data_IF_781466493483
#
_entry.id   IF_781466493483
#
_cell.length_a   1.000
_cell.length_b   1.000
_cell.length_c   1.000
_cell.angle_alpha   90.00
_cell.angle_beta   90.00
_cell.angle_gamma   90.00
#
_symmetry.space_group_name_H-M   'P 1'
#
loop_
_entity.id
_entity.type
_entity.pdbx_description
1 polymer ?
#
# COMPACT_ATOMS: atom_id res chain seq x y z
N UNK A 1 -4.99 -17.25 -3.78
CA UNK A 1 -4.45 -16.25 -3.42
C UNK A 1 -4.48 -16.01 -2.10
N UNK A 2 -2.80 -14.95 -1.77
CA UNK A 2 -2.99 -14.81 -0.46
C UNK A 2 -4.02 -13.90 0.09
N UNK A 3 -5.05 -14.26 0.75
CA UNK A 3 -5.93 -13.35 1.16
C UNK A 3 -5.05 -12.62 2.23
N UNK A 4 -5.51 -11.12 2.78
CA UNK A 4 -5.00 -10.47 3.48
C UNK A 4 -3.89 -9.28 3.85
N UNK A 5 -2.92 -9.58 2.17
CA UNK A 5 -1.69 -8.60 2.43
C UNK A 5 -2.26 -7.45 1.25
N UNK A 6 -1.33 -6.32 2.48
CA UNK A 6 -1.23 -4.90 2.03
C UNK A 6 -0.99 -5.15 0.84
N UNK A 7 -1.75 -3.99 -0.30
CA UNK A 7 -1.44 -3.39 -1.06
C UNK A 7 -0.97 -2.07 -1.29
N UNK A 8 -0.23 -1.31 -2.16
CA UNK A 8 0.40 -0.09 -2.27
C UNK A 8 0.58 0.66 -3.68
N UNK A 9 0.19 1.87 -3.72
CA UNK A 9 0.68 2.18 -5.30
C UNK A 9 1.30 3.84 -4.48
N UNK A 10 2.33 4.24 -4.57
CA UNK A 10 2.92 5.20 -4.77
C UNK A 10 3.15 6.27 -6.44
N UNK A 11 2.56 7.06 -5.94
CA UNK A 11 2.14 8.35 -7.20
C UNK A 11 3.16 9.11 -6.87
N UNK A 12 4.22 9.38 -7.90
CA UNK A 12 5.17 10.55 -8.06
C UNK A 12 4.54 11.49 -8.82
N UNK A 13 4.77 12.79 -8.65
CA UNK A 13 4.13 13.94 -9.62
C UNK A 13 5.56 15.08 -9.59
N UNK A 14 5.98 14.88 -11.07
CA UNK A 14 7.34 15.71 -11.49
C UNK A 14 6.66 17.26 -11.05
N UNK A 15 7.58 18.04 -10.57
CA UNK A 15 7.26 19.46 -9.48
C UNK A 15 6.22 20.52 -11.07
N UNK A 16 7.16 20.53 -12.31
CA UNK A 16 6.31 21.16 -12.93
C UNK A 16 5.32 21.07 -13.24
N UNK A 17 4.80 19.50 -13.12
CA UNK A 17 3.13 19.00 -13.27
C UNK A 17 2.26 18.99 -12.04
N UNK A 18 2.68 18.93 -10.58
CA UNK A 18 2.50 19.05 -9.30
C UNK A 18 2.06 20.76 -9.48
N UNK A 19 2.62 21.67 -9.55
CA UNK A 19 2.35 23.03 -10.25
C UNK A 19 1.39 23.66 -10.86
N UNK A 20 1.31 23.11 -11.55
CA UNK A 20 0.03 23.19 -13.17
C UNK A 20 -1.26 22.42 -12.43
N UNK A 21 -1.15 21.20 -12.06
CA UNK A 21 -2.31 20.92 -11.42
C UNK A 21 -3.06 21.17 -10.33
N UNK A 22 -2.12 21.77 -9.18
CA UNK A 22 -2.70 22.23 -8.14
C UNK A 22 -3.04 23.26 -8.61
N UNK A 23 -2.68 24.27 -9.40
CA UNK A 23 -3.21 26.02 -10.02
C UNK A 23 -4.39 25.94 -10.81
N UNK A 24 -4.50 24.37 -11.34
CA UNK A 24 -5.97 23.76 -11.81
C UNK A 24 -6.76 23.32 -11.13
N UNK A 25 -6.76 23.23 -9.92
CA UNK A 25 -7.57 22.43 -8.89
C UNK A 25 -7.82 20.93 -9.58
N UNK A 26 -6.73 20.67 -9.82
CA UNK A 26 -7.40 18.95 -10.14
C UNK A 26 -6.64 18.28 -9.02
N UNK A 27 -7.52 17.48 -8.95
CA UNK A 27 -7.71 15.84 -7.87
C UNK A 27 -6.57 14.95 -8.08
N UNK A 28 -6.45 14.29 -6.88
CA UNK A 28 -5.62 12.68 -7.43
C UNK A 28 -6.42 11.85 -6.92
N UNK A 29 -7.02 11.13 -8.29
CA UNK A 29 -7.97 10.26 -8.23
C UNK A 29 -7.82 8.27 -8.11
N UNK A 30 -8.37 7.92 -7.32
CA UNK A 30 -8.52 6.31 -7.70
C UNK A 30 -9.07 5.71 -7.57
N UNK A 31 -9.67 4.78 -8.76
CA UNK A 31 -10.78 3.51 -8.75
C UNK A 31 -10.24 2.07 -8.62
N UNK A 32 -11.11 1.49 -7.84
CA UNK A 32 -10.91 -0.10 -7.83
C UNK A 32 -11.47 -0.60 -8.64
N UNK A 33 -10.67 -1.51 -9.21
CA UNK A 33 -11.78 -2.90 -10.05
C UNK A 33 -12.65 -3.61 -9.65
N UNK A 34 -13.48 -3.59 -10.38
CA UNK A 34 -14.30 -5.02 -9.79
C UNK A 34 -15.49 -5.40 -10.93
N UNK A 35 -15.56 -6.67 -11.23
CA UNK A 35 -16.09 -7.65 -12.36
C UNK A 35 -15.68 -6.60 -14.09
N UNK A 36 -14.10 -6.54 -13.83
CA UNK A 36 -13.28 -6.00 -15.48
C UNK A 36 -13.95 -4.34 -15.28
N UNK A 37 -14.65 -3.84 -14.18
CA UNK A 37 -14.79 -2.40 -14.60
C UNK A 37 -14.19 -1.33 -13.35
N UNK A 38 -14.52 0.01 -13.80
CA UNK A 38 -14.02 1.14 -12.93
C UNK A 38 -15.40 1.35 -12.99
N UNK A 39 -15.89 1.79 -12.20
CA UNK A 39 -17.41 2.94 -11.33
C UNK A 39 -17.52 3.70 -10.68
N UNK A 40 -16.69 3.69 -10.00
CA UNK A 40 -16.72 4.66 -8.15
C UNK A 40 -15.53 5.19 -7.71
N UNK A 41 -15.65 6.05 -7.67
CA UNK A 41 -14.46 6.77 -7.33
C UNK A 41 -14.25 6.48 -6.18
N UNK A 42 -13.09 5.41 -5.55
CA UNK A 42 -12.47 5.29 -4.54
C UNK A 42 -11.85 6.02 -3.08
N UNK A 43 -10.92 6.93 -3.89
CA UNK A 43 -10.50 8.13 -3.53
C UNK A 43 -10.55 9.63 -4.17
N UNK A 44 -10.59 10.76 -3.52
CA UNK A 44 -10.34 12.25 -4.52
C UNK A 44 -9.33 12.65 -3.38
N UNK A 45 -8.67 13.20 -4.02
CA UNK A 45 -7.40 14.21 -3.14
C UNK A 45 -6.92 15.38 -3.31
N UNK A 46 -7.41 16.47 -2.65
CA UNK A 46 -7.11 17.41 -3.34
C UNK A 46 -5.70 17.84 -2.59
N UNK A 47 -4.70 17.31 -1.57
CA UNK A 47 -3.81 17.90 -1.02
C UNK A 47 -2.96 17.13 -0.94
N UNK A 48 -2.58 16.28 -2.45
CA UNK A 48 -1.53 15.30 -2.76
C UNK A 48 -0.11 15.57 -3.17
N UNK A 49 1.09 15.47 -2.35
CA UNK A 49 2.12 16.64 -2.85
C UNK A 49 3.06 15.73 -3.75
N UNK A 50 3.75 16.01 -3.68
CA UNK A 50 5.22 15.32 -5.01
C UNK A 50 5.27 13.51 -4.65
N UNK A 51 5.17 13.22 -3.26
CA UNK A 51 5.02 11.87 -3.40
C UNK A 51 3.77 11.28 -2.41
N UNK A 52 3.15 9.92 -2.77
CA UNK A 52 1.85 10.07 -2.32
C UNK A 52 1.49 8.33 -2.36
N UNK A 53 1.14 7.66 -0.83
CA UNK A 53 1.05 6.53 -1.36
C UNK A 53 -0.77 6.26 -0.87
N UNK A 54 -0.92 5.60 -1.63
CA UNK A 54 -2.61 4.60 -1.27
C UNK A 54 -2.32 3.19 -0.64
N UNK A 55 -2.94 2.59 0.05
CA UNK A 55 -2.86 1.34 0.70
C UNK A 55 -4.42 1.00 0.65
N UNK A 56 -4.43 -0.53 1.05
CA UNK A 56 -5.62 -0.87 1.04
C UNK A 56 -5.41 -2.37 1.39
N UNK A 57 -5.98 -3.15 1.65
CA UNK A 57 -6.47 -4.56 2.35
C UNK A 57 -7.78 -5.02 1.59
N UNK A 58 -7.94 -6.52 1.81
CA UNK A 58 -8.76 -7.12 0.69
C UNK A 58 -9.79 -7.50 1.92
N UNK A 59 -10.40 -5.95 2.58
CA UNK A 59 -11.63 -6.05 3.34
C UNK A 59 -12.70 -5.24 3.35
N UNK A 60 -13.48 -5.99 2.79
CA UNK A 60 -14.40 -5.51 2.08
C UNK A 60 -16.22 -5.57 3.00
N UNK A 61 -16.66 -4.36 2.47
CA UNK A 61 -18.11 -4.62 2.86
C UNK A 61 -19.31 -4.78 1.87
N UNK A 62 -20.41 -5.74 1.91
CA UNK A 62 -21.42 -5.87 0.94
C UNK A 62 -22.80 -4.77 0.67
N UNK A 63 -23.09 -4.05 0.11
CA UNK A 63 -24.50 -3.46 0.38
C UNK A 63 -25.06 -3.09 -1.22
N UNK A 64 -26.29 -2.90 -1.08
CA UNK A 64 -27.28 -2.20 -2.05
C UNK A 64 -27.52 -0.98 -2.01
N UNK A 65 -27.79 -0.23 -3.22
CA UNK A 65 -27.85 0.81 -3.45
C UNK A 65 -28.96 0.62 -4.53
N UNK A 66 -30.01 1.87 -4.56
CA UNK A 66 -31.34 1.56 -5.11
C UNK A 66 -31.10 2.65 -6.77
N UNK A 67 -30.10 3.37 -7.14
CA UNK A 67 -29.17 3.75 -8.19
C UNK A 67 -28.15 4.08 -8.72
N UNK A 68 -28.41 3.61 -9.80
CA UNK A 68 -27.17 4.06 -10.30
C UNK A 68 -26.75 5.33 -11.32
N UNK A 69 -25.68 6.56 -10.92
CA UNK A 69 -25.83 7.18 -12.05
C UNK A 69 -24.68 8.17 -12.08
N UNK A 70 -23.94 8.01 -13.25
CA UNK A 70 -22.60 9.54 -13.46
C UNK A 70 -23.13 10.09 -12.78
N UNK A 71 -21.78 10.95 -12.32
CA UNK A 71 -21.46 12.02 -11.67
C UNK A 71 -22.10 11.93 -10.34
N UNK A 72 -22.73 11.22 -9.52
CA UNK A 72 -23.73 10.99 -8.33
C UNK A 72 -22.69 10.00 -7.54
N UNK A 73 -23.11 11.10 -6.22
CA UNK A 73 -22.88 10.51 -4.71
C UNK A 73 -23.47 8.75 -4.63
N UNK A 74 -22.53 7.65 -4.47
CA UNK A 74 -22.92 6.02 -3.84
C UNK A 74 -23.80 6.55 -2.65
N UNK A 75 -25.20 6.38 -2.90
CA UNK A 75 -26.00 6.33 -1.99
C UNK A 75 -26.41 4.43 -1.34
N UNK A 76 -25.78 4.12 -0.03
CA UNK A 76 -26.58 3.00 0.30
C UNK A 76 -27.55 3.22 1.13
N UNK A 77 -28.27 1.88 0.53
CA UNK A 77 -29.97 1.74 0.19
C UNK A 77 -30.25 0.75 1.57
N UNK A 78 -28.56 -0.07 1.84
CA UNK A 78 -29.40 -1.14 2.78
C UNK A 78 -28.31 -0.81 4.30
N UNK A 79 -28.55 -2.07 4.50
CA UNK A 79 -27.38 -2.33 5.92
C UNK A 79 -26.02 -2.81 4.94
N UNK A 80 -24.50 -2.47 5.76
CA UNK A 80 -23.17 -3.16 5.52
C UNK A 80 -23.37 -4.34 5.97
N UNK A 81 -22.58 -4.98 5.25
CA UNK A 81 -22.14 -6.36 5.87
C UNK A 81 -20.76 -6.29 5.64
N UNK A 82 -19.95 -6.97 5.82
CA UNK A 82 -18.52 -7.66 5.96
C UNK A 82 -18.49 -8.94 5.43
N UNK A 83 -17.70 -9.14 4.47
CA UNK A 83 -17.67 -10.16 3.63
C UNK A 83 -16.34 -9.87 3.28
N UNK A 84 -15.73 -11.74 2.99
CA UNK A 84 -14.60 -12.02 2.18
C UNK A 84 -14.80 -12.88 0.58
N UNK A 85 -14.07 -12.98 0.03
CA UNK A 85 -14.01 -13.67 -0.88
C UNK A 85 -14.60 -15.23 -0.70
N UNK A 86 -15.02 -15.86 -1.36
CA UNK A 86 -15.89 -16.55 -1.03
C UNK A 86 -17.26 -17.24 -0.42
N UNK A 87 -17.50 -16.05 0.35
CA UNK A 87 -18.64 -15.59 0.90
C UNK A 87 -20.13 -15.48 -0.03
N UNK A 88 -21.32 -15.45 0.58
CA UNK A 88 -22.22 -15.06 0.25
C UNK A 88 -22.92 -14.22 1.43
N UNK A 89 -24.21 -13.43 0.56
CA UNK A 89 -25.31 -12.80 1.83
C UNK A 89 -26.27 -12.47 1.36
N UNK A 90 -27.29 -12.91 2.01
CA UNK A 90 -28.77 -12.63 1.38
C UNK A 90 -29.60 -11.67 1.32
N UNK A 91 -29.55 -10.39 0.60
CA UNK A 91 -30.74 -9.34 0.84
C UNK A 91 -32.06 -10.13 0.97
N UNK A 92 -32.76 -10.04 2.39
CA UNK A 92 -33.85 -10.23 2.51
C UNK A 92 -35.06 -9.69 1.91
N UNK A 93 -36.45 -10.53 2.15
CA UNK A 93 -37.48 -9.42 1.61
C UNK A 93 -37.99 -7.96 1.96
N UNK A 94 -37.31 -7.61 3.06
CA UNK A 94 -37.38 -6.78 3.89
C UNK A 94 -35.97 -5.70 3.56
N UNK A 95 -35.40 -6.14 2.53
CA UNK A 95 -34.02 -5.59 2.30
C UNK A 95 -33.10 -4.80 3.40
N UNK A 96 -33.21 -5.98 4.38
CA UNK A 96 -31.62 -6.32 4.84
C UNK A 96 -30.69 -7.17 4.47
N UNK A 97 -29.93 -6.81 4.32
CA UNK A 97 -28.74 -7.80 4.09
C UNK A 97 -28.42 -8.60 5.47
N UNK A 98 -28.84 -9.95 5.72
CA UNK A 98 -28.16 -11.16 6.30
C UNK A 98 -26.51 -11.00 6.94
N UNK A 99 -26.52 -12.10 7.45
CA UNK A 99 -24.58 -12.49 7.80
C UNK A 99 -24.11 -13.30 6.78
N UNK A 100 -22.29 -12.57 6.43
CA UNK A 100 -21.69 -13.68 4.95
C UNK A 100 -21.76 -14.93 5.75
N UNK A 101 -22.03 -15.68 4.76
CA UNK A 101 -21.90 -17.20 4.93
C UNK A 101 -21.00 -17.57 3.96
N UNK A 102 -20.28 -18.94 4.00
CA UNK A 102 -19.45 -19.52 2.96
C UNK A 102 -20.47 -20.34 1.92
N UNK A 103 -20.57 -19.95 0.81
CA UNK A 103 -21.27 -20.42 -0.30
C UNK A 103 -20.79 -19.70 -2.02
N UNK A 104 -20.34 -18.88 -2.37
CA UNK A 104 -19.77 -18.37 -3.29
C UNK A 104 -18.43 -18.69 -3.67
N UNK A 105 -18.44 -18.21 -4.91
CA UNK A 105 -16.76 -18.98 -6.00
C UNK A 105 -15.99 -18.04 -4.75
N UNK A 106 -14.63 -18.68 -5.12
CA UNK A 106 -13.42 -18.63 -4.36
C UNK A 106 -13.05 -16.85 -4.51
N UNK A 107 -12.90 -16.40 -5.59
CA UNK A 107 -12.53 -15.09 -6.03
C UNK A 107 -13.69 -14.15 -6.18
N UNK A 108 -15.21 -14.12 -5.27
CA UNK A 108 -15.97 -13.67 -5.65
C UNK A 108 -16.81 -13.70 -4.55
N UNK A 109 -17.82 -12.31 -4.31
CA UNK A 109 -18.37 -12.11 -3.21
C UNK A 109 -19.63 -12.04 -3.48
N UNK A 110 -20.90 -13.14 -3.20
CA UNK A 110 -21.85 -13.14 -3.61
C UNK A 110 -23.24 -12.42 -3.11
N UNK A 111 -23.69 -11.98 -3.69
CA UNK A 111 -25.54 -11.33 -3.39
C UNK A 111 -26.19 -11.85 -3.46
N UNK A 112 -27.29 -12.59 -2.82
CA UNK A 112 -28.39 -13.57 -2.94
C UNK A 112 -29.55 -12.31 -2.88
N UNK A 113 -30.31 -12.28 -3.64
CA UNK A 113 -31.32 -11.09 -3.74
C UNK A 113 -32.45 -11.75 -3.92
N UNK A 114 -33.22 -11.34 -2.79
CA UNK A 114 -35.01 -12.29 -2.14
C UNK A 114 -35.54 -11.04 -2.46
N UNK A 115 -34.98 -9.88 -2.26
CA UNK A 115 -35.83 -8.24 -2.30
C UNK A 115 -36.59 -7.49 -3.27
N UNK A 116 -35.83 -7.68 -4.63
CA UNK A 116 -36.33 -6.67 -5.50
C UNK A 116 -35.47 -6.35 -6.05
N UNK A 117 -35.51 -5.12 -7.36
CA UNK A 117 -35.11 -4.74 -7.79
C UNK A 117 -33.82 -3.79 -7.14
N UNK A 118 -32.72 -3.85 -7.15
CA UNK A 118 -31.31 -3.42 -6.20
C UNK A 118 -30.48 -3.23 -7.54
N UNK A 119 -29.07 -2.24 -7.03
CA UNK A 119 -27.79 -2.32 -7.98
C UNK A 119 -26.74 -2.76 -6.29
N UNK A 120 -26.37 -3.99 -6.55
CA UNK A 120 -25.27 -4.61 -5.31
C UNK A 120 -24.00 -3.92 -5.91
N UNK A 121 -23.80 -3.46 -4.63
CA UNK A 121 -22.61 -2.43 -4.46
C UNK A 121 -21.34 -3.22 -3.05
N UNK A 122 -20.18 -3.05 -3.26
CA UNK A 122 -18.98 -3.14 -2.95
C UNK A 122 -18.13 -2.15 -2.29
N UNK A 123 -17.72 -2.02 -1.08
CA UNK A 123 -16.75 -1.04 -0.08
C UNK A 123 -15.69 -1.75 -0.16
N UNK A 124 -14.98 -1.37 0.25
CA UNK A 124 -13.19 -1.42 0.82
C UNK A 124 -12.23 -0.76 1.25
N UNK A 125 -11.78 -0.95 2.01
CA UNK A 125 -10.86 -0.35 3.35
C UNK A 125 -9.80 -0.21 2.53
N UNK A 126 -9.15 1.13 2.53
CA UNK A 126 -8.02 1.66 1.63
C UNK A 126 -7.46 2.80 3.27
N UNK A 127 -6.07 2.94 3.09
CA UNK A 127 -5.54 3.90 3.96
C UNK A 127 -5.21 5.23 2.78
N UNK A 128 -5.62 6.28 3.16
CA UNK A 128 -5.63 7.52 1.95
C UNK A 128 -3.88 8.25 2.07
N UNK A 129 -3.84 9.28 1.07
CA UNK A 129 -2.53 9.45 0.99
C UNK A 129 -2.30 10.50 2.29
N UNK A 130 -2.84 10.68 2.98
CA UNK A 130 -3.08 11.55 4.38
C UNK A 130 -2.42 10.30 5.86
N UNK A 131 -2.65 8.96 5.18
CA UNK A 131 -2.22 7.69 6.26
C UNK A 131 -4.03 7.50 7.24
N UNK A 132 -5.09 8.26 6.44
CA UNK A 132 -6.29 7.64 6.88
C UNK A 132 -6.70 6.73 7.06
N UNK A 133 -7.53 5.52 7.73
CA UNK A 133 -7.74 4.38 7.48
C UNK A 133 -9.57 4.63 7.28
N UNK A 134 -9.99 4.66 5.94
CA UNK A 134 -11.44 4.40 5.55
C UNK A 134 -12.06 3.34 4.57
N UNK A 135 -12.91 3.02 5.19
CA UNK A 135 -14.00 2.04 4.04
C UNK A 135 -15.41 2.55 2.91
N UNK A 136 -14.61 2.62 1.73
CA UNK A 136 -15.71 3.61 1.08
C UNK A 136 -16.06 2.89 -0.07
N UNK A 137 -16.81 3.40 -0.51
CA UNK A 137 -17.29 2.27 -2.30
C UNK A 137 -16.50 1.79 -3.14
N UNK A 138 -15.97 1.16 -3.17
CA UNK A 138 -15.43 0.95 -4.79
C UNK A 138 -16.23 0.54 -6.01
N UNK A 139 -17.67 -0.04 -6.10
CA UNK A 139 -17.95 -0.64 -6.97
C UNK A 139 -19.57 -0.40 -6.96
N UNK A 140 -20.39 -0.29 -8.06
CA UNK A 140 -21.77 -0.52 -7.55
C UNK A 140 -22.22 -0.79 -9.38
N UNK A 141 -23.12 -2.20 -9.07
CA UNK A 141 -23.51 -2.47 -10.83
C UNK A 141 -24.45 -1.41 -11.10
N UNK A 142 -24.13 -1.16 -12.11
CA UNK A 142 -24.57 -0.48 -13.50
C UNK A 142 -26.20 -0.71 -13.50
N UNK A 143 -26.67 -2.20 -13.57
CA UNK A 143 -27.92 -2.50 -14.09
C UNK A 143 -28.01 -3.57 -13.10
N UNK A 144 -29.46 -3.32 -12.59
CA UNK A 144 -30.44 -3.96 -11.58
C UNK A 144 -30.58 -5.30 -11.30
N UNK A 145 -30.30 -6.21 -10.20
CA UNK A 145 -30.37 -7.09 -10.17
C UNK A 145 -31.95 -7.30 -9.43
N UNK A 146 -32.58 -8.26 -10.21
CA UNK A 146 -34.21 -8.39 -9.85
C UNK A 146 -34.68 -9.24 -8.91
N UNK A 147 -33.85 -10.14 -8.86
CA UNK A 147 -33.97 -11.95 -8.08
C UNK A 147 -33.25 -13.18 -8.51
N UNK A 148 -32.31 -13.06 -7.19
CA UNK A 148 -30.88 -14.50 -8.20
C UNK A 148 -29.78 -13.89 -7.77
N UNK A 149 -28.98 -14.18 -8.00
CA UNK A 149 -27.35 -14.23 -7.44
C UNK A 149 -26.72 -12.76 -8.56
N UNK A 150 -25.83 -11.85 -7.42
CA UNK A 150 -24.88 -11.46 -8.41
C UNK A 150 -23.53 -11.61 -7.85
N UNK A 151 -22.32 -11.45 -8.40
CA UNK A 151 -21.35 -12.01 -7.83
C UNK A 151 -19.90 -10.73 -8.36
N UNK A 152 -19.90 -10.39 -7.16
CA UNK A 152 -19.20 -8.81 -7.10
C UNK A 152 -17.43 -9.53 -7.37
N UNK A 153 -16.62 -9.36 -8.55
CA UNK A 153 -15.17 -10.09 -8.20
C UNK A 153 -14.08 -9.04 -8.43
N UNK A 154 -13.83 -8.44 -7.39
CA UNK A 154 -12.83 -7.68 -6.79
C UNK A 154 -11.64 -8.08 -7.42
N UNK A 155 -10.44 -7.39 -8.32
CA UNK A 155 -9.51 -7.39 -8.55
C UNK A 155 -8.25 -6.41 -8.02
N UNK A 156 -7.30 -6.94 -7.30
CA UNK A 156 -6.20 -6.12 -7.51
C UNK A 156 -5.28 -5.19 -7.86
N UNK A 157 -6.00 -4.23 -8.98
CA UNK A 157 -6.23 -3.35 -10.22
C UNK A 157 -6.61 -2.12 -9.61
N UNK A 158 -6.00 -0.96 -9.60
CA UNK A 158 -6.35 0.58 -9.55
C UNK A 158 -6.36 1.09 -10.64
N UNK A 159 -7.36 1.97 -11.11
CA UNK A 159 -7.21 3.09 -12.13
C UNK A 159 -6.87 4.20 -11.29
N UNK A 160 -5.86 5.30 -11.73
CA UNK A 160 -5.35 6.58 -11.48
C UNK A 160 -5.56 7.69 -12.21
N UNK A 161 -5.55 8.71 -11.93
CA UNK A 161 -5.77 9.59 -12.57
C UNK A 161 -6.04 11.35 -12.00
N UNK A 162 -6.28 12.27 -12.38
CA UNK A 162 -6.25 13.59 -12.23
C UNK A 162 -7.66 14.00 -12.66
N UNK A 163 -8.18 14.09 -11.83
CA UNK A 163 -9.70 15.12 -12.24
C UNK A 163 -10.31 16.56 -11.55
N UNK A 164 -10.90 17.44 -11.91
CA UNK A 164 -11.13 19.02 -11.41
C UNK A 164 -13.03 18.41 -10.36
N UNK A 165 -13.45 19.04 -9.82
CA UNK A 165 -15.09 18.93 -9.25
C UNK A 165 -14.99 17.30 -9.14
N UNK A 166 -14.49 16.64 -8.73
CA UNK A 166 -14.93 15.19 -8.40
C UNK A 166 -14.36 14.84 -6.96
N UNK A 167 -15.70 14.14 -6.23
CA UNK A 167 -15.28 13.98 -5.42
C UNK A 167 -15.52 12.32 -4.68
N UNK A 168 -14.72 11.66 -3.42
CA UNK A 168 -14.94 10.29 -3.15
C UNK A 168 -16.19 9.85 -3.06
N UNK A 169 -16.55 8.50 -3.56
CA UNK A 169 -17.94 7.65 -3.76
C UNK A 169 -18.64 8.71 -5.26
N UNK A 170 -18.17 8.68 -5.87
CA UNK A 170 -18.85 9.28 -7.17
C UNK A 170 -18.74 8.22 -8.09
N UNK A 171 -19.97 8.06 -8.51
CA UNK A 171 -20.07 7.13 -9.63
C UNK A 171 -20.25 7.66 -11.10
N UNK A 172 -19.10 6.72 -12.27
CA UNK A 172 -19.58 6.88 -13.31
C UNK A 172 -19.24 6.00 -14.57
N UNK A 173 -19.50 5.80 -15.70
CA UNK A 173 -19.66 4.67 -16.44
C UNK A 173 -18.78 4.91 -17.84
N UNK A 174 -17.93 6.16 -17.67
CA UNK A 174 -17.39 6.96 -18.88
C UNK A 174 -15.57 6.41 -18.74
N UNK A 175 -14.97 6.37 -19.57
CA UNK A 175 -13.52 6.44 -19.63
C UNK A 175 -13.26 7.84 -18.92
N UNK A 176 -11.81 7.60 -17.95
CA UNK A 176 -11.29 8.75 -17.53
C UNK A 176 -10.19 9.26 -17.97
N UNK A 177 -9.91 10.70 -18.93
CA UNK A 177 -8.90 10.98 -19.25
C UNK A 177 -7.68 11.12 -19.02
N UNK A 178 -6.71 10.08 -19.86
CA UNK A 178 -5.41 9.86 -18.95
C UNK A 178 -5.28 9.24 -18.03
N UNK A 179 -5.89 7.84 -17.73
CA UNK A 179 -5.93 7.85 -16.45
C UNK A 179 -4.71 6.48 -17.21
N UNK A 180 -4.64 5.59 -15.81
CA UNK A 180 -3.43 4.53 -15.76
C UNK A 180 -3.60 3.59 -14.68
N UNK A 181 -3.85 2.17 -15.35
CA UNK A 181 -4.35 1.31 -14.32
C UNK A 181 -2.63 0.66 -14.17
N UNK A 182 -3.13 0.20 -12.89
CA UNK A 182 -1.76 0.11 -12.18
C UNK A 182 -2.50 -1.76 -11.56
N UNK A 183 -1.74 -2.82 -12.28
CA UNK A 183 -2.82 -4.03 -11.39
C UNK A 183 -1.38 -4.74 -10.73
N UNK A 184 -1.54 -5.24 -9.65
CA UNK A 184 -1.09 -5.42 -8.63
C UNK A 184 -1.57 -6.88 -8.11
N UNK A 185 -2.20 -7.94 -8.82
CA UNK A 185 -2.66 -9.17 -9.01
C UNK A 185 -1.48 -9.70 -8.10
N UNK A 186 -0.32 -9.84 -8.98
CA UNK A 186 0.65 -10.56 -8.71
C UNK A 186 1.86 -9.52 -8.03
N UNK A 187 1.61 -8.75 -7.39
CA UNK A 187 2.18 -7.85 -6.94
C UNK A 187 1.44 -7.08 -5.90
N UNK A 188 2.23 -6.55 -4.74
CA UNK A 188 2.15 -5.81 -3.53
C UNK A 188 2.13 -4.33 -3.59
N UNK A 189 3.29 -4.11 -4.48
CA UNK A 189 3.31 -2.45 -4.17
C UNK A 189 3.52 -2.15 -5.67
N UNK A 190 3.71 -0.94 -6.37
CA UNK A 190 4.03 -0.36 -7.59
C UNK A 190 4.23 1.09 -7.53
N UNK A 191 5.04 1.68 -8.26
CA UNK A 191 5.04 3.06 -8.27
C UNK A 191 5.25 3.42 -9.82
N UNK A 192 4.35 5.34 -9.32
CA UNK A 192 3.94 5.58 -10.61
C UNK A 192 4.49 7.10 -10.81
N UNK A 193 4.93 7.53 -11.93
CA UNK A 193 5.51 8.63 -11.90
C UNK A 193 4.82 9.77 -13.49
N UNK A 194 4.58 10.78 -12.69
CA UNK A 194 3.24 11.29 -13.60
C UNK A 194 4.23 12.76 -14.00
N UNK A 195 4.76 12.95 -15.21
CA UNK A 195 5.43 14.15 -15.51
C UNK A 195 5.58 14.32 -17.16
N UNK A 196 5.54 15.63 -17.20
CA UNK A 196 5.25 15.90 -18.69
C UNK A 196 3.51 15.34 -19.45
N UNK A 197 2.45 15.43 -18.34
CA UNK A 197 1.24 15.64 -18.88
C UNK A 197 1.07 13.38 -18.69
N UNK A 198 2.32 12.72 -18.90
CA UNK A 198 2.33 11.40 -19.08
C UNK A 198 2.81 10.33 -18.15
N UNK A 199 2.03 9.15 -17.92
CA UNK A 199 2.56 8.11 -16.92
C UNK A 199 3.04 7.39 -17.33
N UNK A 200 4.12 7.40 -16.48
CA UNK A 200 5.55 6.20 -16.32
C UNK A 200 5.38 4.96 -15.94
N UNK A 201 6.66 4.03 -15.55
CA UNK A 201 7.06 3.77 -14.36
C UNK A 201 8.15 4.04 -14.45
N UNK A 202 8.72 4.76 -13.70
CA UNK A 202 10.12 4.56 -13.06
C UNK A 202 11.17 3.82 -13.44
N UNK A 203 11.62 4.17 -14.26
CA UNK A 203 13.00 3.28 -14.81
C UNK A 203 14.05 2.88 -13.38
N UNK A 204 14.26 1.49 -12.84
CA UNK A 204 14.90 1.24 -11.94
C UNK A 204 15.94 1.26 -11.90
N UNK A 205 16.12 3.50 -11.69
CA UNK A 205 17.67 3.59 -11.47
C UNK A 205 17.36 4.82 -11.52
N UNK A 206 17.34 5.66 -10.27
CA UNK A 206 17.25 7.23 -10.08
C UNK A 206 16.55 7.56 -8.80
N UNK A 207 15.66 7.38 -8.81
CA UNK A 207 14.43 8.11 -7.80
C UNK A 207 14.46 7.21 -6.32
N UNK A 208 15.35 5.94 -6.56
CA UNK A 208 15.69 5.45 -4.74
C UNK A 208 17.25 5.90 -5.40
N UNK A 209 17.51 7.20 -4.15
CA UNK A 209 19.03 7.50 -3.93
C UNK A 209 18.91 5.78 -3.39
N UNK A 210 20.37 5.17 -3.65
CA UNK A 210 21.44 4.15 -2.95
C UNK A 210 20.47 4.88 -1.23
N UNK A 211 20.16 3.94 0.01
CA UNK A 211 19.47 4.28 0.99
C UNK A 211 20.96 4.55 1.66
N UNK A 212 20.50 5.99 2.62
CA UNK A 212 21.63 6.60 2.48
C UNK A 212 21.69 5.62 4.22
N UNK A 213 23.43 5.71 4.29
CA UNK A 213 24.11 4.74 5.29
C UNK A 213 23.60 5.48 6.31
N UNK A 214 23.05 5.20 7.51
CA UNK A 214 22.86 6.31 8.52
C UNK A 214 23.47 5.54 9.57
N UNK A 215 23.99 4.82 9.95
CA UNK A 215 25.18 3.96 10.56
C UNK A 215 25.94 2.99 10.02
N UNK A 216 27.41 3.57 9.97
CA UNK A 216 28.54 2.22 9.71
C UNK A 216 29.30 2.07 10.66
N UNK A 217 29.28 0.64 10.61
CA UNK A 217 30.22 -0.23 11.60
C UNK A 217 31.74 -0.87 11.28
N UNK A 218 32.70 -0.64 11.66
CA UNK A 218 33.74 -1.54 11.17
C UNK A 218 34.22 -2.07 12.02
N UNK A 219 34.15 -3.53 12.02
CA UNK A 219 34.62 -4.32 12.99
C UNK A 219 35.77 -5.51 12.62
N UNK A 220 36.99 -5.62 13.36
CA UNK A 220 37.80 -6.43 12.61
C UNK A 220 37.60 -7.72 14.09
N UNK A 221 37.92 -8.56 13.45
CA UNK A 221 37.13 -9.83 14.21
C UNK A 221 38.40 -11.24 14.88
N UNK A 222 37.74 -11.65 15.31
CA UNK A 222 39.22 -13.04 16.21
C UNK A 222 39.48 -13.98 14.85
N UNK A 223 38.26 -14.01 14.41
CA UNK A 223 38.00 -15.39 13.33
C UNK A 223 37.22 -14.58 12.01
N UNK A 224 37.04 -15.27 10.86
CA UNK A 224 36.12 -15.43 9.54
C UNK A 224 34.71 -15.68 10.38
N UNK A 225 34.14 -15.00 9.40
CA UNK A 225 32.29 -15.13 9.21
C UNK A 225 31.94 -15.11 8.33
N UNK A 226 30.71 -16.48 8.06
CA UNK A 226 30.02 -16.30 6.93
C UNK A 226 29.19 -14.83 7.48
N UNK A 227 28.60 -14.15 6.22
CA UNK A 227 28.86 -12.80 6.44
C UNK A 227 26.76 -12.91 6.08
N UNK A 228 26.48 -13.52 5.31
CA UNK A 228 25.12 -14.27 5.24
C UNK A 228 24.31 -14.72 6.46
N UNK A 229 25.47 -15.22 7.33
CA UNK A 229 24.92 -15.59 8.79
C UNK A 229 24.53 -14.93 9.54
N UNK A 230 25.85 -13.96 9.83
CA UNK A 230 25.61 -12.53 10.52
C UNK A 230 24.74 -11.39 10.33
N UNK A 231 24.43 -10.94 8.99
CA UNK A 231 23.46 -10.51 8.60
C UNK A 231 22.24 -10.70 9.10
N UNK A 232 21.64 -11.94 9.21
CA UNK A 232 20.58 -13.09 9.29
C UNK A 232 20.31 -12.79 10.80
N UNK A 233 21.56 -12.89 11.73
CA UNK A 233 21.43 -12.39 13.15
C UNK A 233 21.22 -11.55 13.62
N UNK A 234 21.47 -9.90 12.65
CA UNK A 234 21.71 -8.34 13.07
C UNK A 234 20.25 -8.63 12.83
N UNK A 235 19.67 -8.69 11.69
CA UNK A 235 18.24 -8.51 11.14
C UNK A 235 16.93 -9.32 11.54
N UNK A 236 17.17 -10.18 12.42
CA UNK A 236 16.31 -10.38 13.04
C UNK A 236 15.91 -10.08 14.58
N UNK A 237 17.23 -9.19 15.29
CA UNK A 237 17.04 -8.13 16.30
C UNK A 237 16.37 -6.84 15.89
N UNK A 238 16.24 -6.60 14.46
CA UNK A 238 15.74 -5.02 14.09
C UNK A 238 14.28 -5.58 13.73
N UNK A 239 14.13 -6.55 12.98
CA UNK A 239 12.59 -6.68 13.11
C UNK A 239 11.89 -6.53 14.30
N UNK A 240 12.51 -6.92 15.51
CA UNK A 240 11.62 -6.95 16.57
C UNK A 240 11.50 -5.28 16.92
N UNK A 241 12.25 -4.38 17.08
CA UNK A 241 12.68 -2.72 17.46
C UNK A 241 12.80 -2.01 16.25
N UNK A 242 13.19 -2.11 15.24
CA UNK A 242 12.99 -1.15 13.83
C UNK A 242 12.63 -1.35 13.04
N UNK A 243 11.25 -0.70 12.51
CA UNK A 243 10.54 -1.46 11.21
C UNK A 243 11.63 -0.76 9.71
N UNK A 244 11.80 0.57 9.73
CA UNK A 244 12.29 1.48 9.15
C UNK A 244 13.73 1.45 8.96
N UNK A 245 14.89 0.73 9.13
CA UNK A 245 15.95 0.40 9.25
C UNK A 245 16.51 -0.88 8.74
N UNK A 246 17.04 -1.25 7.52
CA UNK A 246 18.03 -2.31 7.01
C UNK A 246 19.04 -2.60 6.94
N UNK A 247 20.00 -3.71 7.27
CA UNK A 247 21.20 -4.15 7.33
C UNK A 247 21.56 -4.49 6.34
N UNK A 248 22.93 -4.15 5.60
CA UNK A 248 23.55 -4.56 5.28
C UNK A 248 25.19 -5.31 5.47
N UNK A 249 25.70 -6.18 5.79
CA UNK A 249 26.78 -6.59 6.23
C UNK A 249 27.90 -7.56 4.94
N UNK A 250 29.44 -6.51 4.61
CA UNK A 250 30.01 -6.98 3.77
C UNK A 250 31.20 -6.92 4.91
N UNK A 251 32.36 -8.11 3.36
CA UNK A 251 33.68 -7.94 3.57
C UNK A 251 34.56 -7.28 3.37
N UNK A 252 35.59 -6.64 3.62
CA UNK A 252 36.75 -5.83 3.53
C UNK A 252 37.88 -6.25 3.55
N UNK A 253 38.18 -7.37 3.43
CA UNK A 253 38.79 -8.47 3.39
C UNK A 253 39.35 -9.25 4.37
N UNK A 254 40.67 -10.03 4.95
CA UNK A 254 40.87 -10.80 5.74
C UNK A 254 39.67 -11.14 7.63
N UNK A 255 40.07 -10.66 7.73
CA UNK A 255 38.45 -11.16 9.62
C UNK A 255 38.20 -9.83 9.32
N UNK A 256 37.94 -8.67 8.49
CA UNK A 256 37.57 -7.35 8.93
C UNK A 256 35.97 -7.38 8.37
N UNK A 257 34.83 -6.99 8.65
CA UNK A 257 33.58 -6.74 8.18
C UNK A 257 33.25 -5.41 8.52
N UNK A 258 32.36 -4.87 7.22
CA UNK A 258 31.63 -3.53 7.50
C UNK A 258 30.09 -4.01 7.53
N UNK A 259 29.12 -3.09 8.64
CA UNK A 259 28.18 -3.85 9.05
C UNK A 259 26.99 -1.79 8.23
N UNK A 260 26.21 -1.79 7.55
CA UNK A 260 26.05 -0.87 6.74
C UNK A 260 24.23 -0.99 7.69
N UNK A 261 23.53 0.04 8.62
CA UNK A 261 22.44 0.17 8.67
C UNK A 261 21.89 1.27 8.05
N UNK A 262 21.21 1.28 7.42
CA UNK A 262 19.81 1.97 6.07
C UNK A 262 18.69 2.06 6.50
N UNK A 263 18.56 3.43 6.01
CA UNK A 263 17.04 3.31 5.72
C UNK A 263 16.50 2.56 4.56
N UNK A 264 15.10 2.11 5.00
CA UNK A 264 14.35 1.19 3.86
C UNK A 264 14.46 2.24 2.33
N UNK A 265 14.09 0.90 1.69
CA UNK A 265 13.53 1.96 0.11
C UNK A 265 12.12 2.35 0.82
N UNK A 266 11.89 3.40 0.01
CA UNK A 266 10.31 3.40 -0.15
C UNK A 266 10.08 4.43 0.52
N UNK A 267 10.66 4.78 1.95
CA UNK A 267 10.34 5.71 3.07
C UNK A 267 9.50 6.86 2.18
N UNK A 268 8.54 7.77 2.55
CA UNK A 268 8.17 8.95 2.63
C UNK A 268 9.14 9.82 3.11
N UNK A 269 9.25 11.32 2.80
CA UNK A 269 10.53 12.11 3.33
C UNK A 269 10.37 12.51 5.01
N UNK A 270 8.96 12.30 5.45
CA UNK A 270 9.15 12.57 7.01
C UNK A 270 9.41 11.60 7.50
N UNK A 271 9.09 10.04 6.97
CA UNK A 271 9.65 9.08 7.82
C UNK A 271 11.01 8.84 7.22
N UNK A 272 12.12 9.33 6.12
CA UNK A 272 12.96 9.47 6.23
C UNK A 272 13.68 10.13 7.15
N UNK A 273 13.23 11.15 7.12
CA UNK A 273 13.56 12.10 8.37
C UNK A 273 13.73 11.84 10.18
N UNK A 274 13.00 10.90 10.48
CA UNK A 274 12.59 10.01 11.72
C UNK A 274 13.58 9.63 12.04
N UNK A 275 13.53 8.72 10.89
CA UNK A 275 14.94 7.32 10.79
C UNK A 275 15.91 7.91 11.04
N UNK A 276 16.25 8.90 10.38
CA UNK A 276 17.74 9.78 10.47
C UNK A 276 18.21 10.25 11.66
N UNK A 277 16.42 11.21 12.40
CA UNK A 277 16.94 11.78 14.23
C UNK A 277 16.92 10.67 15.10
N UNK A 278 16.22 9.37 14.93
CA UNK A 278 16.30 8.36 15.84
C UNK A 278 17.89 7.61 15.93
N UNK A 279 18.77 7.95 14.78
CA UNK A 279 19.78 7.18 14.92
C UNK A 279 20.68 8.57 14.94
N UNK A 280 20.42 9.44 15.56
CA UNK A 280 21.36 11.11 16.20
C UNK A 280 21.40 10.54 17.65
N UNK A 281 20.00 9.60 18.17
CA UNK A 281 19.86 9.44 19.27
C UNK A 281 21.34 8.77 19.89
N UNK A 282 22.21 8.78 20.69
CA UNK A 282 23.33 8.07 21.29
C UNK A 282 22.63 6.56 21.73
N UNK A 283 21.21 6.85 22.32
CA UNK A 283 20.52 5.09 22.79
C UNK A 283 20.71 4.26 22.04
N UNK A 284 20.04 4.84 20.60
CA UNK A 284 19.55 4.11 19.07
C UNK A 284 21.01 3.79 19.02
N UNK A 285 21.75 4.21 18.59
CA UNK A 285 23.42 3.95 18.45
C UNK A 285 23.94 3.25 19.04
N UNK A 286 23.80 2.88 20.11
CA UNK A 286 24.19 1.87 21.40
C UNK A 286 23.82 0.82 20.96
N UNK A 287 22.35 0.51 20.99
CA UNK A 287 21.68 -0.51 21.01
C UNK A 287 21.62 -1.14 19.49
N UNK A 288 22.07 -0.39 18.16
CA UNK A 288 22.21 -1.18 16.87
C UNK A 288 23.83 -1.38 17.28
N UNK A 289 24.41 -1.15 17.75
CA UNK A 289 26.49 -1.65 18.02
C UNK A 289 26.26 -2.70 18.69
N UNK A 290 25.27 -2.95 20.05
CA UNK A 290 24.66 -3.97 20.59
C UNK A 290 24.21 -5.04 19.75
N UNK A 291 23.89 -4.87 18.95
CA UNK A 291 23.09 -6.05 17.89
C UNK A 291 24.43 -6.53 17.04
N UNK A 292 24.65 -5.81 16.81
CA UNK A 292 25.82 -6.38 15.98
C UNK A 292 27.11 -7.40 16.95
N UNK A 293 27.31 -6.88 18.19
CA UNK A 293 28.01 -7.25 19.08
C UNK A 293 27.50 -8.79 19.84
N UNK A 294 26.32 -8.86 20.17
CA UNK A 294 25.43 -10.01 20.35
C UNK A 294 25.66 -10.70 19.06
N UNK A 295 25.20 -10.23 17.95
CA UNK A 295 25.35 -11.53 16.77
C UNK A 295 26.66 -12.05 16.14
N UNK A 296 27.98 -11.25 16.97
CA UNK A 296 29.35 -12.00 16.71
C UNK A 296 29.01 -13.20 17.90
N UNK A 297 28.97 -12.63 19.15
CA UNK A 297 28.95 -13.58 20.73
C UNK A 297 27.94 -14.89 20.17
N UNK A 298 26.69 -14.60 19.24
CA UNK A 298 26.22 -15.77 19.18
C UNK A 298 26.64 -16.76 17.94
N UNK A 299 27.82 -16.32 17.34
CA UNK A 299 28.49 -16.93 16.12
C UNK A 299 29.68 -17.68 16.91
N UNK A 300 29.43 -16.87 17.94
CA UNK A 300 31.09 -17.43 18.55
C UNK A 300 32.25 -16.92 18.10
N UNK A 301 32.36 -15.55 17.55
CA UNK A 301 33.34 -15.27 16.61
C UNK A 301 33.78 -13.09 17.54
N UNK A 302 34.59 -13.35 18.35
CA UNK A 302 35.47 -12.82 19.23
C UNK A 302 35.60 -11.23 17.75
N UNK A 303 36.00 -9.55 18.88
CA UNK A 303 36.13 -8.67 18.25
C UNK A 303 37.79 -7.70 18.49
N UNK A 304 38.31 -7.70 17.61
CA UNK A 304 39.97 -6.65 18.14
C UNK A 304 39.41 -5.31 18.53
N UNK A 305 38.83 -5.06 17.26
CA UNK A 305 38.44 -3.12 17.31
C UNK A 305 36.73 -3.24 16.56
N UNK A 306 36.00 -2.51 17.71
CA UNK A 306 34.39 -2.02 16.34
C UNK A 306 34.47 -0.70 16.66
N UNK A 307 34.73 -0.03 15.26
CA UNK A 307 34.41 1.54 15.14
C UNK A 307 33.09 1.90 14.30
N UNK A 308 32.16 2.42 15.25
CA UNK A 308 30.92 3.14 14.78
C UNK A 308 31.05 4.71 14.27
N UNK A 309 30.35 4.75 13.22
CA UNK A 309 30.28 6.41 12.58
C UNK A 309 29.26 6.39 12.12
N UNK A 310 28.29 7.46 11.95
CA UNK A 310 27.16 8.20 11.77
C UNK A 310 27.40 8.75 10.29
N UNK A 311 27.10 8.59 9.38
CA UNK A 311 26.82 9.84 8.13
C UNK A 311 26.39 11.03 8.72
N UNK A 312 27.27 11.82 8.17
CA UNK A 312 26.35 13.31 8.12
C UNK A 312 25.56 13.87 7.52
#
# INVERSE_FOLDING_TARGET
MPDGQLKSVDIQIAAADLETLKNSQYQLCFAKKVNNSYNVVWQSAADYLSENTFAWQPLYELFGSNDFKGDVTVHVATNKVAIGLGDEATLDKSGVLGDASSGGPATGITLVNDYGPIHPGLSAYSTDISGRGTTTPIYVAENQVVAGNDVLTPVESVQVWFEQDIATSTMFSTARSNAIEIDLTDHNTATRLYSGGVWSTPKTSALFVDPKAVLTIIAALAAAVVVQDLASKIASKLTGVYRDIKVDVTTMGGNTVKIEYREQPGLSAVRKNQSRLLLQNQTAVDQLAGFALESFAQLGVGYLTLNATTAG
#
